data_IF_188874835819
#
_entry.id   IF_188874835819
#
_cell.length_a   1.000
_cell.length_b   1.000
_cell.length_c   1.000
_cell.angle_alpha   90.00
_cell.angle_beta   90.00
_cell.angle_gamma   90.00
#
_symmetry.space_group_name_H-M   'P 1'
#
loop_
_entity.id
_entity.type
_entity.pdbx_description
1 polymer ?
#
# COMPACT_ATOMS: atom_id res chain seq x y z
N UNK A 1 -18.15 24.75 4.13
CA UNK A 1 -17.37 23.85 3.78
C UNK A 1 -17.59 23.02 2.44
N UNK A 2 -16.84 22.83 1.35
CA UNK A 2 -17.06 22.08 0.17
C UNK A 2 -16.80 20.50 0.30
N UNK A 3 -17.44 19.49 -0.51
CA UNK A 3 -16.86 18.45 -0.82
C UNK A 3 -16.11 18.11 -1.89
N UNK A 4 -14.73 18.38 -1.56
CA UNK A 4 -13.83 18.24 -3.20
C UNK A 4 -14.12 16.80 -4.27
N UNK A 5 -13.61 15.90 -2.92
CA UNK A 5 -14.22 14.31 -3.43
C UNK A 5 -13.66 13.92 -2.31
N UNK A 6 -14.89 13.13 -1.44
CA UNK A 6 -15.21 12.37 -0.78
C UNK A 6 -14.04 11.56 -0.31
N UNK A 7 -13.42 11.34 0.61
CA UNK A 7 -13.85 12.20 1.90
C UNK A 7 -12.61 13.45 2.78
N UNK A 8 -12.33 14.03 1.36
CA UNK A 8 -11.51 15.32 1.63
C UNK A 8 -12.40 16.90 1.72
N UNK A 9 -12.56 17.42 2.28
CA UNK A 9 -13.71 18.61 1.93
C UNK A 9 -12.70 19.91 2.14
N UNK A 10 -12.96 20.87 1.99
CA UNK A 10 -12.56 22.30 1.88
C UNK A 10 -13.03 23.46 2.16
N UNK A 11 -12.66 24.40 2.65
CA UNK A 11 -12.80 25.64 3.19
C UNK A 11 -11.84 26.91 2.97
N UNK A 12 -12.28 27.80 1.53
CA UNK A 12 -11.30 29.10 1.40
C UNK A 12 -12.21 30.47 2.52
N UNK A 13 -10.76 30.51 3.13
CA UNK A 13 -11.59 31.63 4.40
C UNK A 13 -10.46 33.01 3.67
N UNK A 14 -11.64 33.96 2.73
CA UNK A 14 -10.96 35.33 2.96
C UNK A 14 -10.32 36.34 4.01
N UNK A 15 -9.84 37.10 3.41
CA UNK A 15 -8.98 38.25 4.46
C UNK A 15 -8.44 37.28 5.69
N UNK A 16 -7.95 36.47 5.63
CA UNK A 16 -7.21 35.91 7.14
C UNK A 16 -5.59 35.17 6.37
N UNK A 17 -4.40 35.95 6.92
CA UNK A 17 -3.24 35.74 6.28
C UNK A 17 -2.55 34.63 7.63
N UNK A 18 -1.43 34.06 6.79
CA UNK A 18 -0.71 33.28 7.59
C UNK A 18 0.11 33.86 8.60
N UNK A 19 0.72 33.84 10.27
CA UNK A 19 0.25 32.30 10.26
C UNK A 19 -0.95 32.25 10.86
N UNK A 20 -1.47 31.02 10.63
CA UNK A 20 -2.83 30.91 11.55
C UNK A 20 -2.70 29.76 12.05
N UNK A 21 -3.38 29.81 13.48
CA UNK A 21 -3.65 28.61 14.57
C UNK A 21 -5.16 28.40 14.33
N UNK A 22 -5.58 27.08 13.74
CA UNK A 22 -6.89 26.18 13.83
C UNK A 22 -6.76 24.53 14.39
N UNK A 23 -7.89 24.30 14.46
CA UNK A 23 -8.61 22.97 14.93
C UNK A 23 -9.61 22.34 13.95
N UNK A 24 -9.61 21.17 13.87
CA UNK A 24 -10.87 20.90 13.61
C UNK A 24 -11.40 20.16 14.51
N UNK A 25 -13.37 20.21 13.85
CA UNK A 25 -14.32 19.90 14.83
C UNK A 25 -14.99 18.71 14.04
N UNK A 26 -15.51 17.68 14.33
CA UNK A 26 -16.27 17.10 13.68
C UNK A 26 -17.13 16.36 14.45
N UNK A 27 -18.23 16.83 14.19
CA UNK A 27 -19.99 16.34 15.47
C UNK A 27 -19.14 17.31 16.87
N UNK A 28 -18.93 16.41 17.78
CA UNK A 28 -19.50 16.60 18.80
C UNK A 28 -17.77 16.58 19.23
N UNK A 29 -16.85 15.81 18.50
CA UNK A 29 -15.35 15.63 18.90
C UNK A 29 -14.57 17.00 18.16
N UNK A 30 -13.52 17.54 19.06
CA UNK A 30 -12.93 18.56 19.00
C UNK A 30 -11.04 18.31 18.90
N UNK A 31 -10.57 18.58 18.24
CA UNK A 31 -8.89 18.12 18.28
C UNK A 31 -8.36 18.61 19.58
N UNK A 32 -7.34 18.00 20.16
CA UNK A 32 -6.68 18.21 21.14
C UNK A 32 -5.23 18.86 21.16
N UNK A 33 -4.95 19.21 20.06
CA UNK A 33 -4.22 20.06 19.73
C UNK A 33 -4.34 21.38 18.77
N UNK A 34 -3.83 22.37 18.51
CA UNK A 34 -3.60 23.38 17.89
C UNK A 34 -2.85 23.50 16.57
N UNK A 35 -3.22 23.16 15.55
CA UNK A 35 -2.44 23.26 13.77
C UNK A 35 -2.21 24.81 13.74
N UNK A 36 -1.05 24.54 13.05
CA UNK A 36 -0.38 26.02 12.97
C UNK A 36 -0.36 25.91 11.19
N UNK A 37 -0.40 26.80 10.03
CA UNK A 37 -0.37 26.91 9.13
C UNK A 37 0.25 27.98 8.55
N UNK A 38 1.66 28.20 8.04
CA UNK A 38 2.45 29.19 7.69
C UNK A 38 1.95 29.21 6.24
N UNK A 39 1.17 28.99 5.43
CA UNK A 39 0.81 28.81 3.79
C UNK A 39 -0.16 29.53 3.75
N UNK A 40 -0.66 30.00 2.44
CA UNK A 40 -2.14 29.95 1.95
C UNK A 40 -3.15 29.06 1.97
N UNK A 41 -2.31 27.75 2.23
CA UNK A 41 -3.16 26.54 2.06
C UNK A 41 -2.39 25.34 3.18
N UNK A 42 -3.44 24.35 3.27
CA UNK A 42 -3.12 23.57 4.05
C UNK A 42 -3.22 22.39 3.23
N UNK A 43 -2.53 20.98 4.01
CA UNK A 43 -2.32 19.71 2.68
C UNK A 43 -3.58 19.34 3.24
N UNK A 44 -3.83 17.83 2.62
CA UNK A 44 -5.00 16.92 2.55
C UNK A 44 -5.03 16.49 4.23
N UNK A 45 -5.02 17.20 5.47
CA UNK A 45 -5.09 16.83 6.83
C UNK A 45 -5.63 16.05 7.13
N UNK A 46 -5.79 14.86 8.21
CA UNK A 46 -6.71 13.90 8.36
C UNK A 46 -7.16 13.93 10.06
N UNK A 47 -8.47 14.13 10.18
CA UNK A 47 -8.88 14.65 11.62
C UNK A 47 -8.21 13.50 12.90
N UNK A 48 -7.85 14.55 13.84
CA UNK A 48 -7.36 13.50 15.07
C UNK A 48 -5.76 13.31 14.98
N UNK A 49 -4.78 14.05 13.83
CA UNK A 49 -3.82 13.76 13.58
C UNK A 49 -2.75 14.87 13.37
N UNK A 50 -2.14 14.99 14.73
CA UNK A 50 -1.33 16.35 14.89
C UNK A 50 0.10 16.51 13.36
N UNK A 51 0.25 15.35 13.15
CA UNK A 51 1.54 15.45 11.99
C UNK A 51 0.76 14.83 10.84
N UNK A 52 0.65 15.62 10.08
CA UNK A 52 0.27 14.81 8.15
C UNK A 52 1.90 14.60 8.33
N UNK A 53 3.01 14.97 7.86
CA UNK A 53 3.89 14.71 7.16
C UNK A 53 4.94 14.48 8.56
N UNK A 54 6.15 13.64 8.64
CA UNK A 54 7.06 13.60 9.14
C UNK A 54 7.86 12.46 8.41
N UNK A 55 9.20 13.29 8.69
CA UNK A 55 10.59 12.89 7.66
C UNK A 55 11.32 11.99 8.94
N UNK A 56 11.89 10.90 8.55
CA UNK A 56 12.39 10.00 9.33
C UNK A 56 13.83 9.78 8.56
N UNK A 57 14.80 9.32 9.32
CA UNK A 57 16.11 8.40 8.50
C UNK A 57 15.67 7.38 7.88
N UNK A 58 16.42 7.35 6.73
CA UNK A 58 16.64 6.16 5.66
C UNK A 58 17.54 5.54 6.53
N UNK A 59 17.09 3.68 6.03
CA UNK A 59 18.18 2.68 6.10
C UNK A 59 19.81 3.43 5.62
N UNK A 60 21.25 3.36 5.85
CA UNK A 60 22.84 3.34 4.73
C UNK A 60 22.09 2.33 3.61
N UNK A 61 22.13 2.97 2.56
CA UNK A 61 22.56 2.39 1.32
C UNK A 61 23.97 1.11 1.76
N UNK A 62 23.63 0.02 1.31
CA UNK A 62 24.74 -1.01 1.11
C UNK A 62 25.59 -1.01 -0.08
N UNK A 63 24.40 -0.82 -1.10
CA UNK A 63 25.16 -1.19 -2.76
C UNK A 63 24.02 -0.22 -3.11
N UNK A 64 24.81 0.21 -4.66
CA UNK A 64 23.64 1.04 -5.82
C UNK A 64 22.92 -0.14 -6.11
N UNK A 65 21.84 0.82 -6.04
CA UNK A 65 20.71 0.36 -6.33
C UNK A 65 20.41 0.16 -8.19
N UNK A 66 20.12 -0.78 -8.82
CA UNK A 66 19.61 -0.91 -10.63
C UNK A 66 18.90 0.43 -10.63
N UNK A 67 19.29 1.40 -11.96
CA UNK A 67 19.25 2.53 -12.62
C UNK A 67 17.50 2.76 -12.67
N UNK A 68 17.23 1.47 -13.12
CA UNK A 68 15.48 1.08 -13.36
C UNK A 68 14.64 1.06 -11.90
N UNK A 69 15.55 0.73 -10.88
CA UNK A 69 14.52 0.58 -9.67
C UNK A 69 14.45 2.04 -8.78
N UNK A 70 13.59 2.49 -9.08
CA UNK A 70 13.01 4.08 -8.85
C UNK A 70 12.09 3.73 -7.62
N UNK A 71 12.35 4.74 -6.17
CA UNK A 71 11.39 4.83 -5.59
C UNK A 71 10.00 5.64 -6.09
N UNK A 72 9.22 4.84 -5.52
CA UNK A 72 7.90 5.29 -6.43
C UNK A 72 7.04 6.31 -5.34
N UNK A 73 6.26 7.42 -5.80
CA UNK A 73 5.50 8.26 -4.74
C UNK A 73 4.58 7.46 -4.12
N UNK A 74 4.15 6.04 -4.72
CA UNK A 74 3.01 6.13 -4.08
C UNK A 74 3.40 5.43 -2.62
N UNK A 75 5.02 5.15 -2.71
CA UNK A 75 5.62 4.53 -1.49
C UNK A 75 6.18 5.39 -0.39
N UNK A 76 5.94 6.83 -0.46
CA UNK A 76 6.19 7.60 0.64
C UNK A 76 5.98 6.98 1.43
N UNK A 77 7.22 7.04 2.59
CA UNK A 77 6.61 6.49 3.45
C UNK A 77 6.54 7.22 4.89
N UNK A 78 6.46 8.93 4.41
CA UNK A 78 6.77 10.06 5.70
C UNK A 78 5.11 10.49 6.29
N UNK A 79 4.57 9.95 5.08
CA UNK A 79 2.94 9.99 5.63
C UNK A 79 1.95 8.65 5.70
N UNK A 80 0.90 8.48 6.04
CA UNK A 80 0.05 7.67 6.00
C UNK A 80 -0.99 8.06 5.24
N UNK A 81 -1.66 7.28 3.88
CA UNK A 81 -2.55 7.47 3.03
C UNK A 81 -3.74 7.18 3.20
N UNK A 82 -4.87 7.26 2.70
CA UNK A 82 -6.34 6.75 3.05
C UNK A 82 -6.55 6.33 1.42
N UNK A 83 -6.86 5.03 2.10
CA UNK A 83 -7.90 4.30 1.09
C UNK A 83 -9.42 4.31 0.99
N UNK A 84 -10.50 4.62 0.49
CA UNK A 84 -11.63 4.19 0.70
C UNK A 84 -12.14 3.50 -0.33
N UNK A 85 -12.69 2.59 -0.23
CA UNK A 85 -13.44 1.39 -1.12
C UNK A 85 -14.91 1.58 -1.13
N UNK A 86 -15.91 2.12 -1.88
CA UNK A 86 -16.94 2.28 -2.09
C UNK A 86 -17.81 1.28 -2.75
N UNK A 87 -18.74 0.87 -2.30
CA UNK A 87 -19.48 -0.36 -2.92
C UNK A 87 -20.39 -1.21 -2.04
N UNK A 88 -21.44 -1.57 -2.61
CA UNK A 88 -22.25 -2.36 -1.78
C UNK A 88 -22.01 -3.23 -0.54
N UNK A 89 -22.39 -2.70 0.44
CA UNK A 89 -22.52 -3.50 1.69
C UNK A 89 -22.46 -4.89 1.52
N UNK A 90 -23.47 -5.30 1.61
CA UNK A 90 -24.00 -6.65 1.38
C UNK A 90 -22.95 -7.31 0.32
N UNK A 91 -22.37 -6.88 -0.67
CA UNK A 91 -20.60 -7.44 -1.34
C UNK A 91 -19.60 -7.61 -0.78
N UNK A 92 -19.14 -6.24 0.28
CA UNK A 92 -18.35 -6.56 1.58
C UNK A 92 -18.64 -7.55 2.55
N UNK A 93 -19.90 -7.85 2.76
CA UNK A 93 -20.24 -8.36 3.77
C UNK A 93 -19.95 -10.05 3.54
N UNK A 94 -20.30 -10.24 1.86
CA UNK A 94 -20.08 -12.03 1.54
C UNK A 94 -18.67 -12.14 1.23
N UNK A 95 -18.18 -11.08 0.97
CA UNK A 95 -16.50 -11.24 0.78
C UNK A 95 -15.84 -11.48 1.84
N UNK A 96 -16.01 -10.84 3.10
CA UNK A 96 -15.49 -11.38 4.33
C UNK A 96 -15.95 -12.62 5.26
N UNK A 97 -17.49 -12.91 4.97
CA UNK A 97 -17.91 -14.27 5.40
C UNK A 97 -17.19 -15.33 4.79
N UNK A 98 -16.91 -14.99 3.50
CA UNK A 98 -16.36 -16.51 2.68
C UNK A 98 -15.10 -16.20 2.16
N UNK A 99 -13.79 -15.78 2.59
CA UNK A 99 -12.57 -15.63 2.81
C UNK A 99 -11.74 -16.57 1.87
N UNK A 100 -12.28 -17.83 1.48
CA UNK A 100 -11.87 -18.95 0.60
C UNK A 100 -12.42 -18.38 -0.97
N UNK A 101 -13.67 -17.86 -1.29
CA UNK A 101 -14.65 -18.15 -2.33
C UNK A 101 -13.58 -17.38 -3.85
N UNK A 102 -12.26 -16.79 -3.60
CA UNK A 102 -11.86 -16.18 -4.86
C UNK A 102 -12.16 -14.94 -5.23
N UNK A 103 -13.56 -14.32 -5.16
CA UNK A 103 -14.72 -13.40 -5.31
C UNK A 103 -13.88 -12.06 -5.50
N UNK A 104 -14.09 -11.20 -6.97
CA UNK A 104 -14.21 -10.18 -7.27
C UNK A 104 -14.89 -9.59 -7.12
N UNK A 105 -14.81 -8.22 -6.37
CA UNK A 105 -15.79 -6.99 -6.26
C UNK A 105 -15.49 -6.13 -6.72
N UNK A 106 -16.32 -5.46 -7.82
CA UNK A 106 -15.86 -4.35 -7.88
C UNK A 106 -16.87 -3.02 -6.89
N UNK A 107 -15.61 -1.70 -6.98
CA UNK A 107 -15.91 -0.70 -6.37
C UNK A 107 -14.87 -0.10 -6.57
N UNK A 108 -15.57 1.73 -6.23
CA UNK A 108 -14.53 2.94 -6.46
C UNK A 108 -13.90 2.33 -5.63
N UNK A 109 -12.59 2.78 -6.23
CA UNK A 109 -11.68 3.28 -4.80
C UNK A 109 -10.77 4.68 -5.14
N UNK A 110 -11.12 5.69 -3.54
CA UNK A 110 -10.40 6.91 -3.50
C UNK A 110 -9.26 6.81 -2.45
N UNK A 111 -8.16 6.92 -3.21
CA UNK A 111 -6.32 7.49 -2.49
C UNK A 111 -6.54 8.52 -2.35
N UNK A 112 -5.97 8.91 -1.50
CA UNK A 112 -5.79 10.28 -0.65
C UNK A 112 -4.62 10.21 0.25
N UNK A 113 -3.74 11.46 -0.40
CA UNK A 113 -2.54 11.34 0.43
C UNK A 113 -2.42 13.05 0.63
N UNK A 114 -1.31 13.55 1.66
CA UNK A 114 -1.26 14.68 1.95
C UNK A 114 -1.59 15.79 0.37
N UNK A 115 -1.22 15.08 -0.43
CA UNK A 115 -0.69 16.23 -2.13
C UNK A 115 -1.41 15.70 -3.09
N UNK A 116 -2.08 14.63 -2.75
CA UNK A 116 -3.37 14.44 -3.81
C UNK A 116 -4.20 13.06 -3.68
N UNK A 117 -5.47 13.42 -4.30
CA UNK A 117 -6.62 12.74 -4.56
C UNK A 117 -6.50 11.92 -5.96
N UNK A 118 -6.23 10.36 -5.66
CA UNK A 118 -6.76 9.72 -7.02
C UNK A 118 -8.08 9.21 -6.59
N UNK A 119 -8.78 9.01 -7.99
CA UNK A 119 -10.26 7.99 -7.73
C UNK A 119 -10.53 7.46 -9.30
N UNK A 120 -10.58 6.03 -8.83
CA UNK A 120 -11.13 5.00 -9.70
C UNK A 120 -12.13 4.56 -9.65
N UNK A 121 -12.77 4.65 -11.00
CA UNK A 121 -14.35 4.14 -10.61
C UNK A 121 -14.17 2.69 -11.20
N UNK A 122 -13.56 1.95 -12.19
CA UNK A 122 -13.79 0.86 -12.36
C UNK A 122 -12.66 -0.08 -11.82
N UNK A 123 -12.52 0.24 -10.07
CA UNK A 123 -11.90 -0.62 -9.03
C UNK A 123 -12.11 -1.84 -8.89
N UNK A 124 -11.91 -2.65 -8.29
CA UNK A 124 -12.12 -3.93 -7.71
C UNK A 124 -11.06 -4.39 -6.47
N UNK A 125 -11.28 -5.68 -5.94
CA UNK A 125 -11.07 -5.89 -4.67
C UNK A 125 -11.57 -7.14 -4.38
N UNK A 126 -10.11 -8.38 -3.94
CA UNK A 126 -10.50 -8.99 -3.36
C UNK A 126 -10.05 -10.35 -2.22
N UNK A 127 -10.24 -10.67 -1.52
CA UNK A 127 -9.59 -11.39 -0.03
C UNK A 127 -8.53 -11.76 -1.17
N UNK A 128 -6.83 -11.73 -0.33
CA UNK A 128 -5.80 -12.08 -0.65
C UNK A 128 -4.97 -12.89 0.62
N UNK A 129 -4.24 -13.67 0.35
CA UNK A 129 -3.50 -14.62 1.15
C UNK A 129 -3.73 -16.02 1.37
N UNK A 130 -3.19 -17.08 1.50
CA UNK A 130 -3.26 -18.25 1.72
C UNK A 130 -3.77 -18.76 3.12
N UNK A 131 -3.11 -19.16 3.75
CA UNK A 131 -3.14 -19.08 5.38
C UNK A 131 -4.27 -17.91 6.10
N UNK A 132 -3.64 -17.01 5.56
CA UNK A 132 -3.98 -15.44 6.43
C UNK A 132 -5.54 -15.02 6.23
N UNK A 133 -6.47 -16.41 5.37
CA UNK A 133 -7.71 -15.85 4.73
C UNK A 133 -8.47 -16.75 6.32
N UNK A 134 -7.80 -17.12 7.30
CA UNK A 134 -8.35 -17.67 8.33
C UNK A 134 -8.33 -17.04 9.56
N UNK A 135 -7.80 -15.66 9.34
CA UNK A 135 -7.45 -14.43 10.40
C UNK A 135 -8.76 -13.83 9.99
N UNK A 136 -8.48 -12.98 11.49
CA UNK A 136 -9.97 -12.41 11.45
C UNK A 136 -9.93 -10.84 11.31
N UNK A 137 -8.51 -10.35 10.72
CA UNK A 137 -8.40 -9.08 10.04
C UNK A 137 -7.58 -10.11 8.77
N UNK A 138 -8.79 -9.84 7.73
CA UNK A 138 -8.38 -10.54 6.51
C UNK A 138 -7.83 -9.58 5.55
N UNK A 139 -6.68 -9.70 4.43
CA UNK A 139 -5.87 -9.26 3.04
C UNK A 139 -5.85 -8.95 2.33
N UNK A 140 -6.26 -7.91 1.28
CA UNK A 140 -7.55 -7.50 0.66
C UNK A 140 -5.99 -7.50 -0.52
N UNK A 141 -6.62 -8.02 -2.35
CA UNK A 141 -5.64 -7.01 -3.65
C UNK A 141 -6.84 -6.43 -4.26
N UNK A 142 -6.12 -4.57 -4.19
CA UNK A 142 -7.01 -3.72 -4.99
C UNK A 142 -6.33 -4.00 -6.36
N UNK A 143 -7.30 -3.89 -6.98
CA UNK A 143 -6.79 -3.69 -9.04
C UNK A 143 -8.06 -2.85 -9.60
N UNK A 144 -7.96 -2.86 -11.14
CA UNK A 144 -8.55 -1.60 -12.01
C UNK A 144 -7.92 -0.17 -11.00
N UNK A 145 -6.83 0.28 -10.93
CA UNK A 145 -6.19 0.95 -10.38
C UNK A 145 -5.87 2.07 -11.71
N UNK A 146 -6.59 2.23 -12.71
CA UNK A 146 -6.44 2.60 -13.67
C UNK A 146 -7.81 3.44 -14.22
N UNK A 147 -7.67 4.68 -14.49
CA UNK A 147 -8.42 5.89 -14.76
C UNK A 147 -8.68 5.81 -16.43
N UNK A 148 -9.25 6.13 -16.70
CA UNK A 148 -10.18 6.02 -17.71
C UNK A 148 -9.24 6.80 -19.11
N UNK A 149 -8.37 7.71 -18.70
CA UNK A 149 -7.77 8.18 -19.60
C UNK A 149 -6.09 7.61 -19.29
N UNK A 150 -6.23 6.73 -18.90
CA UNK A 150 -5.07 5.88 -18.73
C UNK A 150 -3.75 6.17 -17.58
N UNK A 151 -4.34 6.93 -16.82
CA UNK A 151 -3.64 6.93 -15.41
C UNK A 151 -3.66 6.58 -14.69
N UNK A 152 -2.76 5.62 -14.07
CA UNK A 152 -2.39 4.56 -13.07
C UNK A 152 -2.51 5.27 -11.95
N UNK A 153 -2.32 4.15 -10.77
CA UNK A 153 -1.57 4.79 -9.47
C UNK A 153 -0.29 4.65 -9.12
N UNK A 154 0.14 5.87 -9.90
CA UNK A 154 2.02 6.20 -9.86
C UNK A 154 2.43 4.92 -10.18
N UNK A 155 1.75 4.76 -11.36
CA UNK A 155 2.04 3.66 -12.70
C UNK A 155 1.89 2.29 -11.94
N UNK A 156 0.99 1.80 -11.23
CA UNK A 156 0.14 0.44 -10.16
C UNK A 156 -1.17 0.67 -11.09
N UNK A 157 -1.41 -0.53 -11.26
CA UNK A 157 -2.64 -1.46 -12.01
C UNK A 157 -3.42 -1.99 -10.77
N UNK A 158 -2.41 -2.59 -9.76
CA UNK A 158 -3.09 -3.31 -9.01
C UNK A 158 -2.27 -2.91 -7.38
N UNK A 159 -2.52 -3.31 -5.94
CA UNK A 159 -1.52 -3.08 -4.73
C UNK A 159 -2.17 -4.18 -4.18
N UNK A 160 -1.15 -4.67 -2.60
CA UNK A 160 -2.14 -5.13 -1.96
C UNK A 160 -1.54 -4.66 -0.51
N UNK A 161 -2.97 -4.93 0.35
CA UNK A 161 -3.44 -4.58 1.27
C UNK A 161 -3.04 -6.01 2.87
N UNK A 162 -1.93 -5.38 2.73
CA UNK A 162 -1.77 -6.36 3.86
C UNK A 162 -2.24 -6.21 5.36
N UNK A 163 -2.75 -7.41 6.07
CA UNK A 163 -2.94 -7.10 7.51
C UNK A 163 -2.63 -6.94 8.48
N UNK A 164 -1.17 -7.28 8.21
CA UNK A 164 -0.47 -8.00 9.04
C UNK A 164 -0.63 -8.70 10.69
N UNK A 165 -1.52 -9.26 10.47
CA UNK A 165 -1.98 -9.48 11.77
C UNK A 165 -1.67 -11.03 12.28
N UNK A 166 -0.96 -11.56 11.99
CA UNK A 166 0.17 -12.71 13.14
C UNK A 166 1.54 -11.65 12.73
N UNK A 167 1.39 -10.32 12.70
CA UNK A 167 3.13 -9.74 13.67
C UNK A 167 2.32 -8.71 14.61
N UNK A 168 2.49 -8.82 15.43
CA UNK A 168 2.20 -7.79 16.92
C UNK A 168 3.08 -6.47 16.22
N UNK A 169 4.06 -6.61 15.75
CA UNK A 169 4.90 -4.63 15.57
C UNK A 169 4.33 -4.51 14.50
N UNK A 170 3.43 -5.05 14.02
CA UNK A 170 2.81 -4.52 12.29
C UNK A 170 4.27 -4.31 11.32
N UNK A 171 5.77 -4.06 11.63
CA UNK A 171 6.95 -3.99 11.35
C UNK A 171 7.21 -4.19 10.57
N UNK A 172 7.24 -6.06 10.75
CA UNK A 172 8.52 -7.26 10.59
C UNK A 172 8.76 -6.75 8.88
N UNK A 173 7.55 -6.99 7.71
CA UNK A 173 7.68 -7.17 6.69
C UNK A 173 7.93 -5.43 5.75
N UNK A 174 7.63 -4.60 6.44
CA UNK A 174 8.16 -2.96 5.84
C UNK A 174 9.33 -3.20 6.21
N UNK A 175 9.87 -3.28 7.61
CA UNK A 175 11.34 -2.99 7.54
C UNK A 175 12.38 -3.71 6.72
N UNK A 176 11.68 -5.60 6.74
CA UNK A 176 12.49 -6.52 5.78
C UNK A 176 12.58 -6.09 4.08
N UNK A 177 11.25 -5.22 3.74
CA UNK A 177 11.20 -4.43 2.10
C UNK A 177 12.02 -3.06 2.44
N UNK A 178 12.46 -2.51 3.52
CA UNK A 178 13.06 -1.88 3.54
C UNK A 178 14.83 -1.58 3.42
N UNK A 179 15.08 -3.08 3.99
CA UNK A 179 16.48 -3.55 4.00
C UNK A 179 16.75 -4.09 2.97
N UNK A 180 15.99 -4.98 2.15
CA UNK A 180 16.08 -5.47 0.73
C UNK A 180 16.29 -4.32 -0.26
N UNK A 181 15.63 -3.16 -0.19
CA UNK A 181 15.89 -2.15 -0.96
C UNK A 181 17.12 -1.06 -1.04
N UNK A 182 17.43 -1.10 0.69
CA UNK A 182 18.68 -0.28 1.15
C UNK A 182 19.98 -0.99 0.29
N UNK A 183 19.76 -2.61 0.54
CA UNK A 183 21.13 -3.45 0.24
C UNK A 183 20.94 -3.38 -1.53
N UNK A 184 20.48 -2.79 -2.16
CA UNK A 184 20.20 -2.77 -3.30
C UNK A 184 19.52 -3.74 -4.49
N UNK A 185 19.00 -4.67 -3.89
CA UNK A 185 17.96 -5.71 -4.09
C UNK A 185 16.37 -5.44 -4.43
N UNK A 186 16.34 -5.54 -5.75
CA UNK A 186 14.72 -4.91 -6.48
C UNK A 186 13.99 -6.02 -5.90
N UNK A 187 13.31 -5.59 -5.51
CA UNK A 187 11.95 -5.96 -4.11
C UNK A 187 11.09 -5.60 -4.08
N UNK A 188 9.75 -5.38 -4.16
CA UNK A 188 8.50 -4.64 -3.60
C UNK A 188 8.66 -3.11 -2.39
N UNK A 189 8.40 -2.45 -2.74
CA UNK A 189 8.26 -1.01 -2.09
C UNK A 189 7.06 -1.34 -1.30
N UNK A 190 7.20 -1.05 -0.23
CA UNK A 190 5.87 -0.96 0.81
C UNK A 190 5.48 0.31 1.84
N UNK A 191 4.54 0.95 2.31
CA UNK A 191 3.92 1.65 3.32
C UNK A 191 2.46 1.31 4.01
N UNK A 192 2.77 2.28 4.55
CA UNK A 192 1.44 1.44 6.03
C UNK A 192 0.22 2.73 5.18
N UNK A 193 -0.73 2.38 5.47
CA UNK A 193 -2.08 2.90 4.80
C UNK A 193 -3.42 2.58 5.57
N UNK A 194 -4.32 3.97 5.57
CA UNK A 194 -5.31 3.17 6.72
C UNK A 194 -6.62 2.94 5.30
N UNK A 195 -7.40 1.94 5.60
CA UNK A 195 -8.62 1.36 5.19
C UNK A 195 -9.80 2.22 5.63
N UNK A 196 -10.88 2.49 4.04
CA UNK A 196 -12.51 2.07 5.55
C UNK A 196 -12.61 1.55 4.05
N UNK A 197 -14.08 0.59 4.10
CA UNK A 197 -14.79 -0.21 3.61
C UNK A 197 -15.94 0.93 3.73
N UNK A 198 -16.79 1.63 2.65
CA UNK A 198 -17.52 2.89 3.01
C UNK A 198 -16.89 3.69 3.81
N UNK A 199 -18.00 3.96 4.99
CA UNK A 199 -17.58 4.57 6.04
C UNK A 199 -17.16 3.79 7.28
N UNK A 200 -16.62 2.53 6.89
CA UNK A 200 -16.71 1.48 8.05
C UNK A 200 -15.28 1.45 8.27
N UNK A 201 -13.91 1.83 8.80
CA UNK A 201 -12.65 1.50 9.45
C UNK A 201 -12.23 -0.02 9.07
N UNK A 202 -11.90 -0.16 7.97
CA UNK A 202 -10.90 -1.33 8.03
C UNK A 202 -9.87 -1.57 8.79
N UNK A 203 -9.05 -0.36 9.19
CA UNK A 203 -7.84 -0.41 10.17
C UNK A 203 -6.50 0.10 9.36
N UNK A 204 -5.56 -0.14 9.62
CA UNK A 204 -4.12 0.13 8.93
C UNK A 204 -3.49 -1.13 8.46
N UNK A 205 -3.36 -0.98 7.26
CA UNK A 205 -2.81 -1.96 6.11
C UNK A 205 -1.20 -1.90 5.79
N UNK A 206 -0.29 -2.54 5.54
CA UNK A 206 1.21 -2.60 4.75
C UNK A 206 0.55 -2.47 3.71
N UNK A 207 0.51 -1.88 2.73
CA UNK A 207 0.50 -1.36 1.40
C UNK A 207 1.99 -2.13 0.77
N UNK A 208 1.65 -3.08 -0.74
CA UNK A 208 2.79 -3.29 -1.25
C UNK A 208 2.15 -3.59 -2.68
N UNK A 209 3.62 -3.42 -3.63
CA UNK A 209 3.20 -3.66 -5.08
C UNK A 209 2.99 -4.79 -5.38
N UNK A 210 1.96 -5.43 -6.48
CA UNK A 210 1.56 -6.76 -6.53
C UNK A 210 2.49 -7.17 -8.00
N UNK A 211 2.60 -8.12 -7.68
CA UNK A 211 3.40 -9.30 -8.58
C UNK A 211 2.50 -9.82 -9.35
N UNK A 212 1.32 -9.96 -9.61
CA UNK A 212 0.25 -10.88 -9.86
C UNK A 212 0.13 -9.90 -11.42
N UNK A 213 0.76 -8.89 -11.42
CA UNK A 213 1.08 -7.61 -12.64
C UNK A 213 2.27 -7.71 -12.87
N UNK A 214 2.24 -7.76 -14.71
CA UNK A 214 3.72 -7.82 -14.74
C UNK A 214 4.25 -6.15 -15.07
N UNK A 215 3.86 -5.10 -14.48
CA UNK A 215 3.92 -4.09 -13.87
C UNK A 215 4.78 -3.57 -14.01
N UNK A 216 5.10 -4.14 -12.42
CA UNK A 216 6.65 -3.88 -11.39
C UNK A 216 7.10 -4.61 -12.19
N UNK A 217 7.62 -6.01 -12.36
CA UNK A 217 8.84 -6.56 -13.18
C UNK A 217 9.19 -5.20 -14.10
N UNK A 218 8.05 -4.89 -15.31
CA UNK A 218 8.52 -4.03 -16.28
C UNK A 218 9.07 -3.10 -16.29
N UNK A 219 8.77 -2.31 -15.37
CA UNK A 219 9.16 -0.98 -14.50
C UNK A 219 10.76 -1.42 -14.21
N UNK A 220 10.79 -2.24 -13.50
CA UNK A 220 12.41 -2.88 -12.81
C UNK A 220 12.82 -3.10 -13.24
N UNK A 221 12.64 -3.97 -14.07
CA UNK A 221 13.59 -4.95 -14.76
C UNK A 221 13.87 -4.44 -16.09
N UNK A 222 13.10 -3.44 -16.69
CA UNK A 222 13.34 -3.57 -18.19
C UNK A 222 12.21 -2.39 -18.85
N UNK A 223 12.47 -1.10 -17.60
CA UNK A 223 12.35 0.06 -18.32
C UNK A 223 10.87 -0.09 -18.53
N UNK A 224 10.01 -0.59 -18.12
CA UNK A 224 8.49 -0.27 -18.73
C UNK A 224 7.72 -1.28 -19.89
N UNK A 225 9.44 -1.71 -20.29
CA UNK A 225 8.78 -2.68 -21.81
C UNK A 225 8.44 -3.67 -21.55
N UNK A 226 7.52 -4.49 -22.22
CA UNK A 226 7.44 -6.07 -22.08
C UNK A 226 8.59 -7.24 -22.27
N UNK A 227 9.12 -8.01 -21.86
CA UNK A 227 9.93 -9.11 -21.87
C UNK A 227 9.93 -9.41 -22.76
N UNK A 228 10.73 -10.23 -23.84
CA UNK A 228 10.77 -10.92 -25.08
C UNK A 228 11.05 -12.53 -24.27
N UNK A 229 11.83 -12.37 -23.45
CA UNK A 229 12.20 -13.90 -22.58
C UNK A 229 11.45 -13.77 -21.03
N UNK A 230 10.88 -15.20 -20.36
CA UNK A 230 10.78 -15.70 -19.47
C UNK A 230 12.05 -15.13 -18.09
N UNK A 231 11.41 -14.89 -17.61
CA UNK A 231 12.09 -13.90 -16.20
C UNK A 231 11.81 -14.78 -14.95
N UNK A 232 12.57 -15.68 -14.22
CA UNK A 232 12.46 -15.81 -13.08
C UNK A 232 12.35 -15.10 -11.60
N UNK A 233 11.06 -15.64 -10.87
CA UNK A 233 10.57 -14.69 -9.76
C UNK A 233 11.28 -15.42 -8.38
N UNK A 234 12.02 -14.96 -7.33
CA UNK A 234 11.95 -15.59 -6.63
C UNK A 234 11.65 -15.31 -5.69
N UNK A 235 10.55 -16.04 -4.72
CA UNK A 235 9.79 -15.64 -3.71
C UNK A 235 10.24 -16.09 -2.22
N UNK A 236 10.68 -15.56 -1.32
CA UNK A 236 11.31 -16.82 0.14
C UNK A 236 10.46 -17.61 0.60
N UNK A 237 10.49 -18.65 1.29
CA UNK A 237 9.24 -19.42 2.14
C UNK A 237 9.35 -19.07 3.75
N UNK A 238 8.00 -19.60 4.49
CA UNK A 238 8.09 -19.10 5.59
C UNK A 238 9.11 -19.74 6.38
N UNK A 239 9.44 -19.03 7.73
CA UNK A 239 10.37 -19.66 8.70
C UNK A 239 11.66 -19.09 8.46
N UNK A 240 11.84 -17.61 7.93
CA UNK A 240 12.77 -16.48 8.16
C UNK A 240 12.55 -15.90 9.49
N UNK A 241 13.49 -16.24 10.00
CA UNK A 241 13.98 -15.06 11.49
C UNK A 241 14.96 -14.52 11.07
N UNK A 242 14.78 -14.03 12.56
CA UNK A 242 16.21 -12.71 12.93
C UNK A 242 17.23 -13.24 14.20
N UNK A 243 16.86 -14.59 13.73
CA UNK A 243 18.24 -15.51 14.75
C UNK A 243 19.47 -15.66 14.19
N UNK A 244 20.43 -15.26 14.92
CA UNK A 244 21.27 -15.63 14.45
C UNK A 244 21.84 -17.32 13.96
N UNK A 245 22.12 -17.79 12.76
CA UNK A 245 22.03 -19.06 12.97
C UNK A 245 23.36 -20.03 12.89
N UNK A 246 24.10 -19.75 12.32
CA UNK A 246 25.47 -19.74 12.13
C UNK A 246 26.41 -18.71 10.74
N UNK A 247 27.62 -18.87 11.00
CA UNK A 247 28.90 -18.80 10.24
C UNK A 247 28.55 -19.33 8.58
N UNK A 248 28.28 -20.61 8.85
CA UNK A 248 28.57 -21.83 7.82
C UNK A 248 26.73 -22.16 7.38
N UNK A 249 26.72 -21.37 6.01
CA UNK A 249 25.31 -21.29 5.77
C UNK A 249 24.75 -23.02 5.45
N UNK A 250 24.64 -24.24 6.16
CA UNK A 250 23.99 -25.48 5.17
C UNK A 250 22.51 -25.50 5.10
N UNK A 251 21.94 -25.09 4.69
CA UNK A 251 20.12 -25.41 4.74
C UNK A 251 19.37 -24.94 4.38
N UNK A 252 19.96 -23.09 3.79
CA UNK A 252 19.00 -22.21 3.49
C UNK A 252 18.86 -22.23 1.77
N UNK A 253 17.65 -22.98 1.62
CA UNK A 253 17.32 -23.27 0.26
C UNK A 253 16.09 -22.42 0.17
N UNK A 254 16.34 -21.24 -1.10
CA UNK A 254 15.69 -20.05 -1.39
C UNK A 254 14.90 -20.92 -2.49
N UNK A 255 13.76 -20.50 -1.88
CA UNK A 255 12.32 -21.23 -2.75
C UNK A 255 12.20 -20.70 -4.09
N UNK A 256 12.80 -21.66 -4.88
CA UNK A 256 12.80 -21.20 -6.47
C UNK A 256 11.44 -21.33 -7.04
N UNK A 257 10.38 -20.08 -7.09
CA UNK A 257 9.12 -20.14 -7.81
C UNK A 257 9.20 -20.57 -9.01
N UNK A 258 9.21 -21.42 -9.85
CA UNK A 258 9.30 -21.90 -11.40
C UNK A 258 7.99 -21.38 -12.20
N UNK A 259 7.96 -19.53 -11.85
CA UNK A 259 6.95 -19.20 -12.87
C UNK A 259 5.50 -20.07 -13.71
N UNK A 260 5.13 -19.36 -14.69
CA UNK A 260 4.06 -20.22 -15.49
C UNK A 260 4.35 -20.97 -16.30
N UNK A 261 5.37 -22.07 -15.76
CA UNK A 261 6.05 -23.13 -16.72
C UNK A 261 4.67 -24.37 -16.62
N UNK A 262 3.50 -24.68 -17.43
CA UNK A 262 2.69 -25.51 -17.41
C UNK A 262 3.21 -26.91 -16.41
N UNK A 263 4.38 -27.13 -16.52
CA UNK A 263 4.63 -28.69 -16.21
C UNK A 263 5.29 -28.19 -14.42
N UNK A 264 5.77 -27.49 -13.95
CA UNK A 264 6.64 -26.80 -12.81
C UNK A 264 6.24 -28.23 -11.51
N UNK A 265 5.10 -28.36 -12.06
CA UNK A 265 4.68 -29.28 -10.59
C UNK A 265 4.83 -30.88 -10.65
N UNK A 266 5.34 -31.61 -11.56
CA UNK A 266 5.94 -32.44 -12.08
C UNK A 266 7.34 -32.90 -11.86
N UNK A 267 7.45 -33.79 -10.63
CA UNK A 267 8.87 -33.79 -10.06
C UNK A 267 9.55 -33.47 -8.58
N UNK A 268 9.91 -34.16 -8.17
CA UNK A 268 10.19 -35.27 -7.37
C UNK A 268 9.15 -35.42 -5.72
#
# INVERSE_FOLDING_TARGET
MNVEEYPVYSVTINDVYAPVKYHYIIGKEEEKFTRIVDSDSTLNEFFNREVTVKKHPLLPKAFETLSTLKKSKLFDDTHIDTIVLQGKKNDFDKLNANPSSDKKIDVKVIFVSPYTVKVFQNGAIKISGQSTKYNKKLSYRLSGLKTDDDKELFGRTAVKLRSEYGDASFMREKTYFDILNAIGVPTSQSKFVRVFLNETPAGLFLMTDDFSNKSFLKSTFNNGKKFDVDNAVFKVNSGGDLSYKSFTVNGSEPYSYKGDIKNADNKK
#
